data_IF_684202151947
#
_entry.id   IF_684202151947
#
_cell.length_a   1.000
_cell.length_b   1.000
_cell.length_c   1.000
_cell.angle_alpha   90.00
_cell.angle_beta   90.00
_cell.angle_gamma   90.00
#
_symmetry.space_group_name_H-M   'P 1'
#
loop_
_entity.id
_entity.type
_entity.pdbx_description
1 polymer ?
#
# COMPACT_ATOMS: atom_id res chain seq x y z
N UNK A 1 -12.43 -28.79 7.98
CA UNK A 1 -11.37 -27.66 8.02
C UNK A 1 -10.79 -27.27 6.79
N UNK A 2 -10.52 -26.71 5.37
CA UNK A 2 -10.21 -26.51 4.13
C UNK A 2 -8.85 -26.75 3.79
N UNK A 3 -8.38 -27.45 2.69
CA UNK A 3 -7.32 -27.64 2.42
C UNK A 3 -6.83 -26.35 1.97
N UNK A 4 -5.79 -25.72 1.91
CA UNK A 4 -5.85 -23.90 1.26
C UNK A 4 -4.35 -24.39 1.17
N UNK A 5 -4.02 -23.13 0.20
CA UNK A 5 -2.58 -22.37 -0.39
C UNK A 5 -2.75 -21.36 -0.23
N UNK A 6 -1.63 -20.70 0.20
CA UNK A 6 -1.02 -19.34 0.25
C UNK A 6 -0.55 -18.65 -0.84
N UNK A 7 -0.68 -17.73 -1.33
CA UNK A 7 0.06 -16.99 -2.22
C UNK A 7 0.13 -15.72 -1.94
N UNK A 8 1.37 -15.16 -1.70
CA UNK A 8 1.96 -13.74 -0.96
C UNK A 8 3.07 -13.57 -0.82
N UNK A 9 3.61 -12.06 -0.23
CA UNK A 9 5.21 -11.69 -0.18
C UNK A 9 5.03 -10.70 0.63
N UNK A 10 4.68 -9.32 0.83
CA UNK A 10 5.15 -8.42 1.80
C UNK A 10 4.54 -8.54 3.37
N UNK A 11 5.18 -8.17 4.14
CA UNK A 11 4.34 -8.39 5.80
C UNK A 11 2.44 -7.69 5.56
N UNK A 12 2.54 -7.39 4.16
CA UNK A 12 0.84 -6.81 4.46
C UNK A 12 -0.25 -8.07 4.71
N UNK A 13 0.76 -9.30 4.19
CA UNK A 13 0.28 -10.24 3.99
C UNK A 13 -0.43 -11.40 5.16
N UNK A 14 0.85 -10.91 6.34
CA UNK A 14 1.07 -11.57 7.30
C UNK A 14 0.03 -11.72 8.06
N UNK A 15 -0.84 -10.87 8.78
CA UNK A 15 -1.62 -11.39 9.41
C UNK A 15 -2.74 -12.20 8.80
N UNK A 16 -3.32 -11.88 7.01
CA UNK A 16 -3.79 -13.27 6.85
C UNK A 16 -3.22 -14.33 6.71
N UNK A 17 -2.19 -14.52 6.55
CA UNK A 17 -1.29 -15.66 6.74
C UNK A 17 -1.18 -16.56 7.57
N UNK A 18 -1.19 -15.48 8.91
CA UNK A 18 -1.57 -16.16 10.51
C UNK A 18 -3.24 -17.05 10.51
N UNK A 19 -3.95 -15.99 9.99
CA UNK A 19 -5.16 -16.37 9.96
C UNK A 19 -5.66 -17.89 9.56
N UNK A 20 -4.58 -17.59 8.19
CA UNK A 20 -5.06 -19.27 7.46
C UNK A 20 -4.59 -20.22 7.78
N UNK A 21 -3.26 -20.02 8.50
CA UNK A 21 -2.27 -21.27 9.25
C UNK A 21 -3.00 -21.69 10.13
N UNK A 22 -3.74 -20.64 11.27
CA UNK A 22 -4.46 -21.14 12.12
C UNK A 22 -6.12 -21.81 12.28
N UNK A 23 -6.18 -21.41 11.01
CA UNK A 23 -7.79 -21.85 10.57
C UNK A 23 -8.33 -22.97 9.64
N UNK A 24 -7.44 -23.24 8.93
CA UNK A 24 -7.35 -24.47 7.74
C UNK A 24 -6.22 -25.05 7.60
N UNK A 25 -6.03 -26.01 6.88
CA UNK A 25 -4.64 -27.32 6.68
C UNK A 25 -3.95 -26.80 5.71
N UNK A 26 -3.12 -25.32 6.04
CA UNK A 26 -2.28 -24.90 4.89
C UNK A 26 -1.38 -25.88 4.45
N UNK A 27 -0.99 -26.33 3.23
CA UNK A 27 -0.36 -27.44 2.83
C UNK A 27 1.27 -26.41 2.11
N UNK A 28 0.60 -25.53 1.40
CA UNK A 28 1.74 -24.69 0.88
C UNK A 28 1.67 -23.39 0.78
N UNK A 29 2.92 -23.00 0.70
CA UNK A 29 2.52 -21.26 0.89
C UNK A 29 3.41 -21.00 -0.82
N UNK A 30 3.34 -19.74 -1.50
CA UNK A 30 3.54 -19.35 -2.64
C UNK A 30 4.40 -18.46 -2.48
N UNK A 31 5.48 -17.62 -2.11
CA UNK A 31 6.05 -16.30 -2.07
C UNK A 31 6.78 -15.91 -3.69
N UNK A 32 7.36 -14.34 -3.36
CA UNK A 32 8.35 -13.86 -5.04
C UNK A 32 9.83 -14.58 -4.16
N UNK A 33 10.34 -14.78 -5.21
CA UNK A 33 12.08 -15.14 -5.51
C UNK A 33 12.59 -14.18 -4.39
N UNK A 34 13.68 -15.07 -3.82
CA UNK A 34 14.53 -13.77 -2.71
C UNK A 34 15.11 -12.97 -3.64
N UNK A 35 15.36 -11.58 -2.69
CA UNK A 35 16.03 -10.54 -3.66
C UNK A 35 17.55 -10.47 -2.72
N UNK A 36 18.57 -9.94 -3.68
CA UNK A 36 19.63 -9.58 -2.67
C UNK A 36 20.09 -7.89 -2.54
N UNK A 37 20.05 -8.09 -1.56
CA UNK A 37 20.15 -6.34 -0.82
C UNK A 37 21.53 -5.93 -1.82
N UNK A 38 21.15 -4.52 -2.52
CA UNK A 38 22.16 -3.91 -3.17
C UNK A 38 23.15 -3.50 -2.33
N UNK A 39 23.48 -3.35 -0.85
CA UNK A 39 24.53 -3.24 0.08
C UNK A 39 24.61 -4.54 0.76
N UNK A 40 25.79 -5.47 0.09
CA UNK A 40 26.68 -6.32 1.20
C UNK A 40 26.33 -8.58 0.72
N UNK A 41 25.41 -8.17 -0.45
CA UNK A 41 25.31 -9.30 -1.54
C UNK A 41 24.07 -10.22 -0.21
N UNK A 42 23.64 -10.00 0.79
CA UNK A 42 22.91 -10.38 1.47
C UNK A 42 21.88 -10.90 0.92
N UNK A 43 21.36 -12.24 1.03
CA UNK A 43 20.19 -12.48 0.67
C UNK A 43 18.71 -12.18 1.95
N UNK A 44 17.92 -11.21 1.28
CA UNK A 44 16.59 -10.92 1.98
C UNK A 44 15.31 -11.89 1.94
N UNK A 45 14.90 -12.76 2.63
CA UNK A 45 13.54 -13.20 2.53
C UNK A 45 12.49 -12.48 2.49
N UNK A 46 11.40 -12.54 1.73
CA UNK A 46 10.29 -12.33 2.06
C UNK A 46 9.74 -12.67 3.35
N UNK A 47 9.07 -11.42 4.21
CA UNK A 47 7.94 -11.81 5.12
C UNK A 47 7.26 -13.26 5.59
N UNK A 48 7.09 -13.29 4.52
CA UNK A 48 5.93 -14.69 4.00
C UNK A 48 6.59 -15.99 3.95
N UNK A 49 7.86 -15.86 2.97
CA UNK A 49 9.37 -17.10 3.10
C UNK A 49 9.95 -16.94 4.73
N UNK A 50 9.90 -16.24 5.27
CA UNK A 50 10.09 -16.26 7.12
C UNK A 50 9.34 -17.14 7.45
N UNK A 51 8.05 -16.61 6.99
CA UNK A 51 6.79 -17.47 7.98
C UNK A 51 6.79 -18.64 7.93
N UNK A 52 6.75 -19.17 6.72
CA UNK A 52 6.80 -20.36 6.14
C UNK A 52 8.14 -21.37 6.94
N UNK A 53 9.34 -20.78 7.04
CA UNK A 53 10.53 -21.25 7.27
C UNK A 53 9.80 -22.29 8.91
N UNK A 54 9.79 -20.70 9.59
CA UNK A 54 9.62 -20.57 10.92
C UNK A 54 8.59 -21.71 11.53
N UNK A 55 7.60 -21.89 10.46
CA UNK A 55 6.54 -22.48 10.67
C UNK A 55 6.66 -24.18 10.46
N UNK A 56 7.27 -24.55 9.28
CA UNK A 56 7.78 -25.61 8.62
C UNK A 56 6.68 -25.82 7.68
N UNK A 57 6.19 -24.94 6.78
CA UNK A 57 5.33 -24.98 5.81
C UNK A 57 6.45 -25.09 4.76
N UNK A 58 6.09 -26.12 3.49
CA UNK A 58 6.42 -25.87 2.17
C UNK A 58 6.61 -24.50 1.75
N UNK A 59 7.75 -24.13 0.82
CA UNK A 59 7.38 -22.78 0.08
C UNK A 59 8.23 -22.79 -1.12
N UNK A 60 7.47 -22.44 -2.23
CA UNK A 60 7.76 -22.51 -3.48
C UNK A 60 7.76 -20.98 -3.64
N UNK A 61 8.92 -20.31 -4.65
CA UNK A 61 9.50 -19.68 -5.64
C UNK A 61 9.41 -19.37 -6.87
N UNK A 62 8.41 -19.79 -7.45
CA UNK A 62 8.46 -20.25 -8.95
C UNK A 62 8.37 -18.68 -9.80
N UNK A 63 9.64 -19.23 -10.90
CA UNK A 63 9.78 -17.88 -11.61
C UNK A 63 8.41 -17.53 -12.74
N UNK A 64 7.46 -18.20 -12.74
CA UNK A 64 6.14 -17.97 -13.75
C UNK A 64 5.48 -19.32 -13.14
N UNK A 65 4.23 -18.93 -13.14
CA UNK A 65 2.98 -19.33 -12.39
C UNK A 65 2.34 -20.43 -13.82
N UNK A 66 3.29 -20.44 -14.97
CA UNK A 66 2.43 -21.20 -15.98
C UNK A 66 3.10 -22.21 -16.45
N UNK A 67 4.43 -22.48 -15.19
CA UNK A 67 5.30 -23.40 -15.31
C UNK A 67 4.45 -24.85 -15.16
N UNK A 68 4.40 -25.89 -16.03
CA UNK A 68 4.04 -27.07 -15.73
C UNK A 68 4.20 -27.49 -14.02
N UNK A 69 5.30 -27.18 -13.43
CA UNK A 69 5.82 -28.02 -12.44
C UNK A 69 4.61 -27.38 -10.75
N UNK A 70 4.69 -26.36 -11.59
CA UNK A 70 3.66 -25.43 -10.60
C UNK A 70 2.41 -26.01 -10.41
N UNK A 71 1.56 -25.85 -11.97
CA UNK A 71 0.64 -26.38 -12.40
C UNK A 71 0.17 -27.75 -11.53
N UNK A 72 1.34 -28.58 -11.78
CA UNK A 72 0.87 -29.93 -11.20
C UNK A 72 1.09 -30.02 -9.76
N UNK A 73 1.88 -29.63 -9.01
CA UNK A 73 1.95 -29.33 -7.68
C UNK A 73 0.82 -28.78 -7.37
N UNK A 74 0.38 -28.09 -7.33
CA UNK A 74 -1.61 -27.64 -6.90
C UNK A 74 -2.04 -28.99 -7.36
N UNK A 75 -2.29 -29.45 -8.35
CA UNK A 75 -3.33 -30.62 -8.48
C UNK A 75 -2.94 -31.39 -7.86
N UNK A 76 -1.58 -32.05 -7.56
CA UNK A 76 -1.34 -33.03 -6.73
C UNK A 76 -1.77 -32.66 -5.39
N UNK A 77 -1.58 -31.21 -4.54
CA UNK A 77 -2.42 -30.86 -3.59
C UNK A 77 -3.55 -31.00 -3.28
N UNK A 78 -4.13 -30.88 -4.72
CA UNK A 78 -5.75 -31.12 -4.61
C UNK A 78 -6.29 -29.87 -3.70
N UNK A 79 -5.93 -28.44 -3.33
CA UNK A 79 -6.80 -27.58 -2.63
C UNK A 79 -8.26 -26.88 -2.47
N UNK A 80 -8.78 -27.04 -1.13
CA UNK A 80 -10.40 -26.69 -1.19
C UNK A 80 -10.59 -25.05 -1.87
N UNK A 81 -9.45 -24.35 -1.27
CA UNK A 81 -9.21 -22.95 -1.45
C UNK A 81 -7.94 -22.59 -1.88
N UNK A 82 -7.37 -21.37 -2.66
CA UNK A 82 -6.65 -20.37 -2.85
C UNK A 82 -6.63 -19.22 -1.91
N UNK A 83 -5.92 -19.18 -1.13
CA UNK A 83 -5.70 -17.14 -0.70
C UNK A 83 -4.70 -16.58 -1.42
N UNK A 84 -4.99 -15.04 -1.85
CA UNK A 84 -3.97 -14.44 -2.24
C UNK A 84 -3.81 -13.30 -1.66
N UNK A 85 -3.01 -12.45 -1.15
CA UNK A 85 -2.59 -11.37 -0.57
C UNK A 85 -1.23 -10.87 -1.06
N UNK A 86 -1.44 -9.75 -1.78
CA UNK A 86 -0.39 -8.78 -2.18
C UNK A 86 0.58 -9.93 -2.55
N UNK A 87 0.52 -10.78 -3.34
CA UNK A 87 1.26 -11.81 -3.99
C UNK A 87 2.33 -11.06 -5.41
N UNK A 88 1.53 -10.19 -6.10
CA UNK A 88 2.30 -9.80 -7.28
C UNK A 88 2.61 -10.37 -8.37
N UNK A 89 2.08 -11.88 -8.61
CA UNK A 89 2.09 -12.31 -10.33
C UNK A 89 0.61 -12.46 -10.60
N UNK A 90 0.44 -12.83 -12.09
CA UNK A 90 -0.19 -13.17 -12.00
C UNK A 90 -0.74 -14.51 -12.32
N UNK A 91 -2.07 -14.95 -11.63
CA UNK A 91 -2.27 -16.06 -11.63
C UNK A 91 -3.15 -16.71 -13.50
N UNK A 92 -2.89 -17.92 -13.95
CA UNK A 92 -3.21 -18.19 -14.87
C UNK A 92 -4.23 -18.94 -14.82
N UNK A 93 -5.63 -18.96 -15.72
CA UNK A 93 -6.45 -19.70 -16.09
C UNK A 93 -6.31 -21.07 -15.76
N UNK A 94 -5.52 -21.41 -15.71
CA UNK A 94 -4.95 -22.98 -15.59
C UNK A 94 -5.35 -23.14 -13.95
N UNK A 95 -4.72 -22.15 -13.41
CA UNK A 95 -4.63 -22.15 -11.78
C UNK A 95 -5.92 -22.55 -11.07
N UNK A 96 -6.72 -20.83 -11.52
CA UNK A 96 -7.91 -20.49 -11.26
C UNK A 96 -8.84 -21.33 -10.99
N UNK A 97 -8.85 -22.47 -12.15
CA UNK A 97 -9.83 -23.94 -12.08
C UNK A 97 -9.86 -24.69 -11.68
N UNK A 98 -8.40 -24.84 -10.40
CA UNK A 98 -7.93 -25.85 -9.50
C UNK A 98 -8.99 -26.07 -8.25
N UNK A 99 -8.86 -24.87 -7.56
CA UNK A 99 -9.33 -25.08 -6.13
C UNK A 99 -11.40 -25.19 -6.01
N UNK A 100 -11.62 -26.18 -5.16
CA UNK A 100 -13.08 -26.32 -5.63
C UNK A 100 -14.04 -24.99 -5.22
N UNK A 101 -13.80 -24.34 -4.10
CA UNK A 101 -14.26 -22.77 -3.81
C UNK A 101 -13.64 -22.03 -4.27
N UNK A 102 -12.53 -21.78 -5.44
CA UNK A 102 -12.06 -21.02 -6.04
C UNK A 102 -10.95 -19.92 -5.46
N UNK A 103 -10.37 -19.48 -6.05
CA UNK A 103 -9.41 -18.19 -5.74
C UNK A 103 -9.82 -16.95 -4.74
N UNK A 104 -9.05 -16.59 -4.01
CA UNK A 104 -9.87 -15.30 -2.90
C UNK A 104 -8.78 -14.64 -2.88
N UNK A 105 -9.12 -12.99 -2.81
CA UNK A 105 -8.01 -12.26 -2.75
C UNK A 105 -8.40 -10.97 -1.79
N UNK A 106 -7.33 -10.87 -0.90
CA UNK A 106 -7.26 -9.55 0.05
C UNK A 106 -6.85 -8.17 -0.44
N UNK A 107 -8.07 -6.97 -1.56
CA UNK A 107 -7.59 -6.15 -1.74
C UNK A 107 -7.76 -4.83 -0.92
N UNK A 108 -6.80 -4.33 -0.65
CA UNK A 108 -7.18 -3.06 0.06
C UNK A 108 -7.48 -1.77 -0.25
N UNK A 109 -8.99 -2.26 -1.06
CA UNK A 109 -9.85 -1.14 -1.01
C UNK A 109 -11.40 -1.29 -0.78
N UNK A 110 -11.98 -0.50 -0.89
CA UNK A 110 -13.46 -0.96 -1.26
C UNK A 110 -14.04 -1.12 -2.72
N UNK A 111 -14.07 -2.13 -3.05
CA UNK A 111 -14.18 -2.36 -4.82
C UNK A 111 -16.11 -2.25 -4.93
N UNK A 112 -15.98 -1.26 -6.37
CA UNK A 112 -14.98 -1.50 -7.42
C UNK A 112 -14.28 -0.63 -7.73
N UNK A 113 -13.76 0.61 -6.25
CA UNK A 113 -12.60 1.42 -6.37
C UNK A 113 -11.77 1.12 -6.43
N UNK A 114 -10.48 1.32 -6.88
CA UNK A 114 -9.19 1.54 -7.19
C UNK A 114 -8.74 -0.08 -6.84
N UNK A 115 -9.59 -0.30 -8.14
CA UNK A 115 -8.61 -1.99 -8.78
C UNK A 115 -7.50 -1.61 -9.19
N UNK A 116 -6.33 -2.81 -9.18
CA UNK A 116 -4.72 -2.62 -9.54
C UNK A 116 -4.01 -2.07 -8.36
N UNK A 117 -2.70 -1.69 -8.36
CA UNK A 117 -1.63 -1.48 -7.84
C UNK A 117 -1.58 -0.99 -6.58
N UNK A 118 -1.92 -0.01 -6.50
CA UNK A 118 -1.73 1.52 -5.40
C UNK A 118 -3.02 1.95 -4.51
N UNK A 119 -4.26 0.57 -4.41
CA UNK A 119 -5.42 1.30 -3.84
C UNK A 119 -5.16 2.47 -2.66
N UNK A 120 -3.92 2.02 -1.84
CA UNK A 120 -3.96 2.59 -0.03
C UNK A 120 -3.82 4.04 -0.54
N UNK A 121 -2.49 4.30 -1.24
CA UNK A 121 -1.92 5.63 -1.77
C UNK A 121 -2.93 5.95 -2.54
N UNK A 122 -4.03 5.41 -3.57
CA UNK A 122 -4.87 6.37 -4.22
C UNK A 122 -5.96 6.87 -3.04
N UNK A 123 -6.66 6.24 -2.58
CA UNK A 123 -7.35 7.20 -1.55
C UNK A 123 -7.08 7.96 -0.75
N UNK A 124 -5.68 8.18 -0.23
CA UNK A 124 -5.32 8.99 0.61
C UNK A 124 -4.69 10.41 -0.27
N UNK A 125 -4.25 9.84 -1.80
CA UNK A 125 -4.09 10.66 -2.78
C UNK A 125 -5.24 12.09 -2.69
N UNK A 126 -6.21 11.47 -3.27
CA UNK A 126 -7.88 11.82 -3.17
C UNK A 126 -8.65 12.28 -2.25
N UNK A 127 -7.89 12.08 -1.27
CA UNK A 127 -8.82 12.78 -0.17
C UNK A 127 -9.90 12.42 0.39
N UNK A 128 -10.16 10.85 0.22
CA UNK A 128 -10.76 10.17 0.45
C UNK A 128 -11.23 10.20 1.90
N UNK A 129 -12.16 9.75 2.99
CA UNK A 129 -12.29 9.88 4.36
C UNK A 129 -12.42 8.64 4.95
N UNK A 130 -12.71 7.33 3.89
CA UNK A 130 -13.03 5.83 4.13
C UNK A 130 -12.40 5.24 3.19
N UNK A 131 -11.84 4.46 4.08
CA UNK A 131 -11.28 2.81 3.02
C UNK A 131 -12.04 1.54 3.76
N UNK A 132 -11.42 0.54 3.15
CA UNK A 132 -11.36 -0.86 3.71
C UNK A 132 -10.84 -1.46 2.44
N UNK A 133 -10.83 -2.89 3.23
CA UNK A 133 -10.82 -4.59 2.73
C UNK A 133 -11.94 -4.74 1.72
N UNK A 134 -11.54 -5.24 0.71
CA UNK A 134 -12.77 -6.06 0.00
C UNK A 134 -12.13 -7.73 -0.06
N UNK A 135 -12.66 -9.00 0.31
CA UNK A 135 -12.64 -10.20 0.05
C UNK A 135 -13.12 -10.57 -1.24
N UNK A 136 -12.62 -10.59 -2.19
CA UNK A 136 -13.29 -11.16 -3.31
C UNK A 136 -12.44 -12.78 -3.96
N UNK A 137 -13.30 -12.87 -5.01
CA UNK A 137 -12.81 -14.00 -6.22
C UNK A 137 -11.47 -13.24 -6.75
N UNK A 138 -11.01 -13.81 -7.44
CA UNK A 138 -9.81 -14.03 -8.67
C UNK A 138 -10.36 -14.74 -9.73
N UNK A 139 -11.10 -13.84 -11.08
CA UNK A 139 -11.35 -14.37 -11.82
C UNK A 139 -10.65 -13.61 -13.29
N UNK A 140 -10.93 -13.56 -14.40
CA UNK A 140 -10.46 -13.12 -15.39
C UNK A 140 -10.27 -11.26 -15.20
N UNK A 141 -9.79 -10.77 -15.51
CA UNK A 141 -9.72 -9.19 -15.13
C UNK A 141 -9.23 -8.89 -13.72
N UNK A 142 -8.17 -7.44 -14.34
CA UNK A 142 -7.71 -7.05 -12.87
C UNK A 142 -8.58 -6.55 -11.81
N UNK A 143 -9.10 -7.56 -10.78
CA UNK A 143 -9.75 -7.17 -9.37
C UNK A 143 -10.74 -7.13 -9.81
N UNK A 144 -11.29 -7.81 -10.66
CA UNK A 144 -13.07 -7.77 -11.51
C UNK A 144 -14.04 -8.67 -10.83
N UNK A 145 -13.63 -9.63 -10.01
CA UNK A 145 -14.11 -10.81 -9.40
C UNK A 145 -15.40 -10.07 -8.33
N UNK A 146 -16.37 -11.29 -8.05
CA UNK A 146 -17.31 -10.65 -6.91
C UNK A 146 -16.73 -10.65 -5.45
N UNK A 147 -17.36 -9.77 -4.99
CA UNK A 147 -17.07 -9.40 -3.83
C UNK A 147 -17.96 -9.80 -2.99
N UNK A 148 -16.90 -11.16 -1.86
CA UNK A 148 -17.08 -12.08 -1.09
C UNK A 148 -18.23 -10.87 0.53
N UNK A 149 -17.42 -10.24 0.87
CA UNK A 149 -17.20 -8.81 2.04
C UNK A 149 -16.76 -7.82 1.61
N UNK A 150 -17.10 -7.02 2.43
CA UNK A 150 -16.18 -5.36 2.84
C UNK A 150 -16.02 -5.37 4.34
N UNK A 151 -15.27 -4.83 4.81
CA UNK A 151 -14.69 -4.01 5.91
C UNK A 151 -14.19 -2.54 5.49
N UNK A 152 -14.59 -2.36 6.58
CA UNK A 152 -14.91 -0.64 6.79
C UNK A 152 -13.60 0.14 7.61
N UNK A 153 -13.24 1.46 7.01
CA UNK A 153 -12.53 2.27 8.29
C UNK A 153 -12.50 3.42 7.88
N UNK A 154 -12.43 4.40 8.83
CA UNK A 154 -11.89 5.79 8.53
C UNK A 154 -10.87 6.29 7.49
N UNK A 155 -10.38 7.23 7.39
CA UNK A 155 -9.22 8.06 6.79
C UNK A 155 -9.28 9.52 7.39
N UNK A 156 -8.25 9.56 8.61
CA UNK A 156 -8.40 11.05 9.61
C UNK A 156 -7.49 11.50 8.53
N UNK A 157 -7.19 13.10 8.69
CA UNK A 157 -6.32 13.97 8.60
C UNK A 157 -4.67 13.60 8.74
N UNK A 158 -4.85 13.00 10.01
CA UNK A 158 -3.49 12.64 10.73
C UNK A 158 -3.10 11.09 9.87
N UNK A 159 -3.89 10.54 9.24
CA UNK A 159 -3.89 9.30 8.32
C UNK A 159 -2.43 9.57 7.79
N UNK A 160 -1.58 8.58 7.79
CA UNK A 160 -0.45 8.74 6.48
C UNK A 160 -0.77 6.96 5.77
N UNK A 161 -0.13 6.76 4.68
CA UNK A 161 -0.26 5.83 4.06
C UNK A 161 0.65 4.31 5.12
N UNK A 162 1.32 4.57 6.07
CA UNK A 162 1.88 4.27 6.41
C UNK A 162 0.86 3.37 7.83
N UNK A 163 0.33 4.27 8.65
CA UNK A 163 -0.33 4.16 9.07
C UNK A 163 -2.43 3.75 8.73
N UNK A 164 -2.37 4.04 7.69
CA UNK A 164 -3.37 2.97 7.26
C UNK A 164 -3.30 1.86 6.09
N UNK A 165 -1.77 1.59 6.06
CA UNK A 165 -1.95 0.69 5.69
C UNK A 165 -1.80 -0.76 6.84
N UNK A 166 -0.77 -0.35 8.13
CA UNK A 166 -1.16 -1.12 9.27
C UNK A 166 -2.49 -1.75 9.87
N UNK A 167 -3.21 -0.44 9.58
CA UNK A 167 -4.88 -0.44 9.98
C UNK A 167 -5.52 -1.54 8.54
N UNK A 168 -5.38 -1.38 7.89
CA UNK A 168 -5.87 -2.10 6.45
C UNK A 168 -5.35 -3.52 6.48
N UNK A 169 -3.76 -4.12 6.89
CA UNK A 169 -3.40 -5.39 7.02
C UNK A 169 -4.36 -6.04 7.82
N UNK A 170 -4.38 -5.93 9.42
CA UNK A 170 -5.32 -6.53 10.50
C UNK A 170 -6.42 -6.42 10.00
N UNK A 171 -7.57 -5.34 9.01
CA UNK A 171 -8.75 -5.76 8.81
C UNK A 171 -8.98 -6.39 7.83
N UNK A 172 -7.73 -6.51 6.69
CA UNK A 172 -7.86 -7.60 5.97
C UNK A 172 -8.03 -9.29 6.49
N UNK A 173 -7.10 -9.12 7.39
CA UNK A 173 -7.28 -10.65 8.37
C UNK A 173 -8.65 -11.06 9.26
N UNK A 174 -8.65 -9.86 9.55
CA UNK A 174 -10.83 -9.94 10.25
C UNK A 174 -11.44 -10.03 9.26
N UNK A 175 -11.47 -9.36 8.06
CA UNK A 175 -12.65 -9.70 6.74
C UNK A 175 -12.24 -11.71 6.41
N UNK A 176 -10.63 -11.96 6.11
CA UNK A 176 -10.79 -13.12 5.42
C UNK A 176 -11.01 -13.99 6.46
N UNK A 177 -10.88 -13.73 7.67
CA UNK A 177 -11.60 -14.71 8.90
C UNK A 177 -12.80 -15.20 8.54
N UNK A 178 -13.73 -13.79 8.36
CA UNK A 178 -15.05 -14.35 8.34
C UNK A 178 -15.60 -14.92 6.87
N UNK A 179 -14.98 -14.60 5.89
CA UNK A 179 -15.21 -15.21 4.09
C UNK A 179 -14.62 -16.60 4.67
N UNK A 180 -13.54 -17.41 5.37
CA UNK A 180 -12.85 -18.54 5.59
C UNK A 180 -14.09 -19.02 5.66
N UNK A 181 -14.98 -18.44 6.97
CA UNK A 181 -16.28 -19.46 7.44
C UNK A 181 -17.31 -19.23 6.83
N UNK A 182 -17.83 -18.24 6.12
CA UNK A 182 -18.51 -18.28 5.23
C UNK A 182 -18.60 -19.59 3.88
N UNK A 183 -17.24 -19.65 3.60
CA UNK A 183 -17.14 -20.76 2.91
C UNK A 183 -16.84 -22.20 2.98
N UNK A 184 -16.14 -22.21 4.40
CA UNK A 184 -16.58 -23.54 4.89
C UNK A 184 -17.89 -24.06 4.88
N UNK A 185 -18.85 -23.07 5.26
CA UNK A 185 -20.70 -23.22 5.74
C UNK A 185 -21.03 -23.46 4.50
N UNK A 186 -20.28 -23.21 3.35
CA UNK A 186 -20.95 -23.06 1.75
C UNK A 186 -22.42 -21.84 1.70
N UNK A 187 -22.14 -20.29 2.63
CA UNK A 187 -23.01 -19.87 2.74
C UNK A 187 -22.68 -18.12 2.29
N UNK A 188 -21.91 -18.51 1.05
CA UNK A 188 -21.69 -17.42 0.54
C UNK A 188 -22.07 -16.58 -0.39
N UNK A 189 -22.53 -15.52 -0.25
CA UNK A 189 -23.23 -14.74 -1.05
C UNK A 189 -22.65 -13.55 -1.99
N UNK A 190 -21.93 -13.63 -2.68
CA UNK A 190 -20.88 -12.79 -3.59
C UNK A 190 -21.50 -12.23 -4.32
N UNK A 191 -21.13 -10.88 -4.36
CA UNK A 191 -21.90 -9.66 -5.00
C UNK A 191 -21.17 -8.99 -6.07
N UNK A 192 -21.62 -9.10 -7.64
CA UNK A 192 -21.06 -8.16 -8.66
C UNK A 192 -20.36 -6.91 -8.37
N UNK A 193 -19.67 -6.31 -8.95
CA UNK A 193 -19.05 -5.39 -9.32
C UNK A 193 -19.50 -4.71 -10.01
N UNK A 194 -20.14 -2.97 -9.34
CA UNK A 194 -20.86 -2.47 -10.14
C UNK A 194 -19.68 -1.49 -11.22
N UNK A 195 -19.98 -1.59 -12.27
CA UNK A 195 -19.14 -1.51 -13.49
C UNK A 195 -18.98 0.37 -13.85
N UNK A 196 -20.32 0.65 -13.44
CA UNK A 196 -19.86 1.99 -13.35
C UNK A 196 -19.44 3.16 -12.17
N UNK A 197 -19.09 2.58 -11.37
CA UNK A 197 -18.44 2.75 -10.01
C UNK A 197 -17.05 2.46 -10.10
N UNK A 198 -16.21 1.40 -10.99
CA UNK A 198 -14.57 1.22 -11.36
C UNK A 198 -14.06 2.37 -11.61
N UNK A 199 -12.91 2.20 -10.44
CA UNK A 199 -11.52 3.07 -10.89
C UNK A 199 -10.16 2.15 -11.18
N UNK A 200 -9.48 2.20 -12.20
CA UNK A 200 -8.06 2.05 -11.82
C UNK A 200 -6.77 3.00 -11.03
N UNK A 201 -5.79 2.14 -10.78
CA UNK A 201 -4.59 2.84 -10.08
C UNK A 201 -3.47 1.85 -10.73
N UNK A 202 -2.71 2.52 -10.92
CA UNK A 202 -1.33 2.49 -11.60
C UNK A 202 -0.15 2.25 -10.33
N UNK A 203 0.96 1.49 -10.29
CA UNK A 203 1.94 1.81 -9.58
C UNK A 203 2.11 3.48 -9.49
N UNK A 204 2.77 4.24 -8.15
CA UNK A 204 3.08 5.36 -8.01
C UNK A 204 4.75 5.59 -8.50
N UNK A 205 4.43 6.25 -9.79
CA UNK A 205 5.59 7.00 -10.61
C UNK A 205 6.74 7.95 -9.88
N UNK A 206 7.46 8.04 -10.36
CA UNK A 206 8.99 8.74 -9.57
C UNK A 206 8.32 10.05 -10.06
N UNK A 207 7.55 10.83 -11.38
CA UNK A 207 7.33 11.95 -11.08
C UNK A 207 6.47 12.30 -10.17
N UNK A 208 5.78 11.58 -9.65
CA UNK A 208 4.49 11.75 -8.85
C UNK A 208 4.83 11.84 -7.53
N UNK A 209 5.81 11.62 -7.12
CA UNK A 209 6.94 11.91 -5.89
C UNK A 209 7.57 13.28 -5.69
N UNK A 210 7.26 14.27 -6.80
CA UNK A 210 8.04 15.85 -6.89
C UNK A 210 6.56 16.40 -6.39
N UNK A 211 6.72 17.38 -5.16
CA UNK A 211 5.91 18.03 -4.89
C UNK A 211 5.65 19.55 -6.21
N UNK A 212 4.44 19.55 -6.28
CA UNK A 212 3.93 20.72 -7.25
C UNK A 212 3.73 21.74 -6.61
N UNK A 213 3.82 22.94 -6.33
CA UNK A 213 3.72 23.94 -5.29
C UNK A 213 2.72 25.02 -5.93
N UNK A 214 2.27 24.80 -6.96
CA UNK A 214 1.01 25.29 -8.02
C UNK A 214 0.20 24.83 -7.31
N UNK A 215 0.19 23.49 -7.05
CA UNK A 215 -1.17 22.85 -6.29
C UNK A 215 -2.01 23.69 -5.12
N UNK A 216 -3.04 23.01 -4.95
CA UNK A 216 -3.85 23.62 -3.58
C UNK A 216 -3.12 23.17 -2.29
N UNK A 217 -3.16 23.45 -1.12
CA UNK A 217 -2.57 22.78 0.02
C UNK A 217 -3.19 21.50 0.26
N UNK A 218 -4.07 21.13 0.01
CA UNK A 218 -5.24 20.05 0.37
C UNK A 218 -4.34 19.14 -0.58
N UNK A 219 -4.08 19.43 -2.14
CA UNK A 219 -3.67 18.52 -2.80
C UNK A 219 -2.03 17.65 -2.56
N UNK A 220 -1.07 18.73 -1.77
CA UNK A 220 -0.15 18.75 -1.50
C UNK A 220 -0.02 18.13 -0.19
N UNK A 221 -0.94 18.70 0.86
CA UNK A 221 -0.77 17.60 2.22
C UNK A 221 -1.20 16.47 2.33
N UNK A 222 -2.37 16.14 1.07
CA UNK A 222 -2.17 14.84 0.51
C UNK A 222 -1.21 13.77 0.21
N UNK A 223 -0.54 14.35 -0.58
CA UNK A 223 0.71 14.05 -1.54
C UNK A 223 2.17 13.50 -0.25
N UNK A 224 1.76 14.40 0.42
CA UNK A 224 3.42 14.21 1.43
C UNK A 224 2.78 13.41 2.59
N UNK A 225 1.57 13.02 3.16
CA UNK A 225 0.42 11.93 3.98
C UNK A 225 0.58 10.46 3.06
N UNK A 226 0.21 11.05 1.64
CA UNK A 226 -0.09 9.36 0.47
C UNK A 226 0.98 8.66 0.48
N UNK A 227 2.41 9.38 0.78
CA UNK A 227 3.62 9.16 0.21
C UNK A 227 4.67 8.40 1.25
N UNK A 228 3.80 8.61 2.46
CA UNK A 228 4.65 8.67 3.79
C UNK A 228 4.41 7.02 4.37
N UNK A 229 5.03 6.98 4.81
CA UNK A 229 6.85 6.61 4.61
C UNK A 229 7.66 6.62 3.17
N UNK A 230 6.84 6.37 2.41
CA UNK A 230 7.71 5.48 1.06
C UNK A 230 6.63 5.56 -0.04
N UNK A 231 6.97 5.49 -1.20
CA UNK A 231 8.40 6.29 -1.36
C UNK A 231 9.15 7.57 -0.66
N UNK A 232 7.95 8.64 -0.27
CA UNK A 232 7.87 9.76 0.00
C UNK A 232 7.79 10.96 -0.79
N UNK A 233 7.35 11.72 -0.56
CA UNK A 233 7.26 13.39 -1.40
C UNK A 233 8.37 13.85 -1.23
N UNK A 234 8.69 14.60 -2.40
CA UNK A 234 10.12 15.63 -2.76
C UNK A 234 9.74 16.63 -3.00
N UNK A 235 10.77 17.85 -2.74
CA UNK A 235 11.25 18.83 -3.22
C UNK A 235 12.26 19.24 -3.80
N UNK A 236 13.19 20.16 -4.31
CA UNK A 236 14.04 20.97 -4.48
C UNK A 236 14.60 22.14 -4.19
N UNK A 237 15.49 22.47 -3.08
CA UNK A 237 16.00 24.08 -3.17
C UNK A 237 16.77 24.49 -4.24
N UNK A 238 16.92 25.65 -4.61
CA UNK A 238 17.50 26.71 -4.75
C UNK A 238 19.21 26.08 -5.28
N UNK A 239 19.63 25.06 -4.40
CA UNK A 239 20.87 24.24 -4.86
C UNK A 239 21.19 22.98 -5.83
N UNK A 240 20.09 22.85 -5.72
CA UNK A 240 19.32 21.19 -6.25
C UNK A 240 19.34 20.17 -5.34
N UNK A 241 19.28 21.00 -3.70
CA UNK A 241 19.27 19.42 -3.05
C UNK A 241 18.10 18.76 -3.38
N UNK A 242 17.93 17.77 -2.86
CA UNK A 242 16.23 16.50 -2.44
C UNK A 242 16.52 17.42 -1.07
N UNK A 243 14.81 17.82 -0.87
CA UNK A 243 14.64 17.29 0.75
C UNK A 243 13.11 16.93 0.45
N UNK A 244 13.25 15.18 0.81
CA UNK A 244 12.36 14.69 1.54
C UNK A 244 11.26 15.41 2.45
N UNK A 245 9.94 15.53 2.17
CA UNK A 245 9.23 15.92 3.39
C UNK A 245 7.82 15.06 3.82
N UNK A 246 7.73 14.46 5.21
CA UNK A 246 6.81 13.85 5.37
C UNK A 246 5.92 14.02 6.42
N UNK A 247 5.97 15.24 6.87
CA UNK A 247 5.10 16.26 7.72
C UNK A 247 4.48 17.45 7.21
N UNK A 248 3.68 17.72 6.98
CA UNK A 248 3.23 19.23 6.97
C UNK A 248 1.59 19.37 7.77
N UNK A 249 1.53 20.99 8.12
CA UNK A 249 0.39 21.50 8.60
C UNK A 249 -0.07 22.71 7.55
N UNK A 250 -1.62 22.69 7.41
CA UNK A 250 -2.13 23.55 6.07
C UNK A 250 -2.57 25.06 7.20
N UNK A 251 -2.04 26.37 6.33
CA UNK A 251 -2.46 27.20 6.80
C UNK A 251 -3.12 27.89 5.93
N UNK A 252 -3.87 28.30 6.27
CA UNK A 252 -5.88 29.17 5.64
C UNK A 252 -5.36 30.80 5.69
N UNK A 253 -4.24 31.23 5.04
CA UNK A 253 -3.44 32.50 5.15
C UNK A 253 -3.31 32.69 3.43
N UNK A 254 -3.39 33.50 2.93
CA UNK A 254 -3.46 33.96 1.87
C UNK A 254 -2.13 34.60 1.77
N UNK A 255 -0.61 34.31 0.84
CA UNK A 255 0.25 34.85 0.96
C UNK A 255 0.74 35.13 -0.70
N UNK A 256 1.27 36.58 -0.63
CA UNK A 256 2.19 37.19 -1.78
C UNK A 256 3.51 36.32 -2.28
N UNK A 257 4.06 36.37 -3.41
CA UNK A 257 5.30 35.46 -3.74
C UNK A 257 5.30 34.59 -4.81
N UNK A 258 5.82 34.13 -5.02
CA UNK A 258 5.83 32.87 -5.89
C UNK A 258 5.25 31.30 -5.44
N UNK A 259 4.82 30.30 -5.93
CA UNK A 259 4.55 29.30 -5.51
C UNK A 259 5.69 28.39 -5.05
N UNK A 260 5.92 27.73 -3.75
CA UNK A 260 6.81 27.57 -3.50
C UNK A 260 8.19 28.40 -3.08
N UNK A 261 7.77 29.45 -2.42
CA UNK A 261 8.61 30.65 -1.86
C UNK A 261 8.27 30.14 -0.51
N UNK A 262 9.10 30.45 0.53
CA UNK A 262 9.11 30.59 2.01
C UNK A 262 8.69 31.65 2.18
N UNK A 263 7.69 32.10 2.58
CA UNK A 263 6.71 33.06 2.70
C UNK A 263 6.76 33.53 4.19
N UNK A 264 6.90 32.92 4.94
CA UNK A 264 6.80 33.15 6.29
C UNK A 264 7.69 32.32 7.40
N UNK A 265 8.51 32.54 8.50
CA UNK A 265 9.04 31.70 9.30
C UNK A 265 8.09 31.95 10.77
N UNK A 266 7.60 30.39 10.81
CA UNK A 266 7.28 30.09 12.30
C UNK A 266 8.12 29.53 13.03
N UNK A 267 8.97 30.01 13.81
CA UNK A 267 10.13 29.70 14.67
C UNK A 267 9.42 28.92 16.21
N UNK A 268 8.82 28.75 16.35
CA UNK A 268 8.16 27.02 16.95
C UNK A 268 7.95 25.93 16.28
N UNK A 269 7.45 26.21 15.11
CA UNK A 269 7.20 24.97 14.27
C UNK A 269 7.75 24.90 12.99
N UNK A 270 8.25 25.90 12.24
CA UNK A 270 8.73 25.60 10.56
C UNK A 270 8.82 26.69 9.95
N UNK A 271 9.40 26.40 8.46
CA UNK A 271 9.06 26.88 7.28
C UNK A 271 7.52 27.17 6.59
N UNK A 272 6.67 28.08 6.14
CA UNK A 272 5.49 28.12 5.35
C UNK A 272 5.79 28.52 3.96
N UNK A 273 5.92 27.68 3.64
CA UNK A 273 5.46 27.11 1.46
C UNK A 273 4.45 27.57 1.01
N UNK A 274 4.41 28.83 0.28
CA UNK A 274 3.47 29.07 -0.42
C UNK A 274 2.78 27.92 -1.49
N UNK A 275 1.33 28.05 -1.60
CA UNK A 275 0.88 27.05 -2.10
C UNK A 275 -0.61 27.63 -3.08
N UNK A 276 -0.91 27.05 -3.59
CA UNK A 276 -2.33 28.09 -4.69
C UNK A 276 -2.97 28.87 -3.90
N UNK A 277 -3.83 28.35 -2.55
CA UNK A 277 -4.77 28.81 -1.63
C UNK A 277 -4.29 28.79 -0.40
N UNK A 278 -2.95 29.02 -0.56
CA UNK A 278 -2.22 29.61 1.26
C UNK A 278 -1.18 28.77 1.31
N UNK A 279 -0.87 28.20 2.52
CA UNK A 279 0.10 27.47 2.75
C UNK A 279 0.63 26.57 3.22
N UNK A 280 1.86 26.03 3.22
CA UNK A 280 1.85 24.44 4.35
C UNK A 280 3.55 24.77 5.21
N UNK A 281 3.59 24.54 5.62
CA UNK A 281 4.43 23.98 7.21
C UNK A 281 5.15 23.42 6.60
N UNK A 282 6.32 23.03 6.68
CA UNK A 282 6.99 22.13 7.01
C UNK A 282 7.41 21.48 8.04
N UNK A 283 6.78 20.37 8.90
CA UNK A 283 6.91 20.18 10.27
C UNK A 283 8.53 19.13 10.24
N UNK A 284 8.15 18.24 8.85
CA UNK A 284 9.51 16.67 9.25
C UNK A 284 9.65 16.95 7.17
N UNK A 285 11.03 17.17 7.35
CA UNK A 285 11.63 17.06 6.63
C UNK A 285 13.29 15.92 6.55
N UNK A 286 13.61 15.72 5.68
CA UNK A 286 14.84 14.78 5.57
C UNK A 286 15.80 14.95 4.46
N UNK A 287 16.69 15.61 4.34
CA UNK A 287 17.84 16.00 3.20
C UNK A 287 18.69 14.34 2.97
N UNK A 288 18.84 14.36 1.91
CA UNK A 288 19.69 13.71 1.09
C UNK A 288 21.32 12.52 2.30
N UNK A 289 20.71 11.86 2.15
CA UNK A 289 22.11 10.94 4.05
C UNK A 289 21.90 11.71 5.17
N UNK A 290 20.61 11.96 5.67
CA UNK A 290 20.45 13.00 7.37
C UNK A 290 19.04 12.34 7.59
N UNK A 291 19.74 12.49 8.61
CA UNK A 291 18.48 11.92 9.37
C UNK A 291 17.33 12.45 9.15
N UNK A 292 15.56 12.14 9.73
CA UNK A 292 14.93 12.91 9.88
C UNK A 292 14.84 14.50 10.58
N UNK A 293 14.84 15.35 10.09
CA UNK A 293 14.55 17.08 11.18
C UNK A 293 13.25 17.19 10.97
N UNK A 294 12.93 18.35 12.60
CA UNK A 294 11.82 19.23 12.32
C UNK A 294 12.09 19.87 11.70
N UNK A 295 10.76 20.71 11.75
CA UNK A 295 10.53 21.93 10.76
C UNK A 295 11.50 23.17 11.56
N UNK A 296 11.44 22.88 13.09
CA UNK A 296 12.46 24.12 13.74
C UNK A 296 13.91 23.74 13.54
N UNK A 297 13.82 22.13 13.53
CA UNK A 297 16.03 22.07 13.27
C UNK A 297 16.41 22.70 11.87
N UNK A 298 15.48 22.68 10.89
CA UNK A 298 16.00 23.22 9.60
C UNK A 298 15.74 24.70 9.75
N UNK A 299 15.08 25.47 10.52
CA UNK A 299 15.30 27.11 11.02
C UNK A 299 16.75 27.32 11.62
N UNK A 300 17.11 26.18 12.72
CA UNK A 300 18.34 26.64 13.76
C UNK A 300 19.44 26.35 12.91
N UNK A 301 19.36 25.34 12.20
CA UNK A 301 20.51 24.69 11.00
C UNK A 301 20.37 25.72 9.74
N UNK A 302 19.95 26.89 9.49
CA UNK A 302 19.61 27.59 8.74
C UNK A 302 19.61 27.08 7.71
N UNK A 303 19.19 25.98 7.05
CA UNK A 303 18.60 25.17 5.97
C UNK A 303 18.19 25.66 5.26
N UNK A 304 16.76 26.35 5.37
CA UNK A 304 15.98 27.35 5.04
C UNK A 304 15.76 28.65 5.08
N UNK A 305 15.55 29.43 4.47
CA UNK A 305 15.43 30.64 4.81
C UNK A 305 14.50 31.49 3.81
N UNK A 306 13.94 32.50 4.80
CA UNK A 306 13.00 33.61 4.32
C UNK A 306 12.79 34.24 2.74
N UNK A 307 11.88 33.59 1.95
CA UNK A 307 11.97 34.05 0.52
C UNK A 307 12.84 33.10 -0.52
N UNK A 308 13.67 31.96 0.03
CA UNK A 308 13.88 30.76 -0.70
C UNK A 308 12.47 30.05 -1.76
N UNK A 309 13.23 29.44 -2.58
CA UNK A 309 11.94 29.15 -3.25
C UNK A 309 12.42 27.73 -3.73
N UNK A 310 11.20 26.93 -3.22
CA UNK A 310 11.62 25.29 -3.61
C UNK A 310 10.56 24.35 -4.73
N UNK A 311 11.41 23.79 -5.64
CA UNK A 311 10.96 23.41 -6.60
C UNK A 311 10.52 22.03 -6.83
#
# INVERSE_FOLDING_TARGET
MLKTIFMGTPEFAIPSLEKVFQKTDLKLIFTKEDKVNARGNKIVFSPVKQFGLDNNIEIIQPKRMKDEEVINKIKEIDPDLIIVVAYGKIIPREIIDIPKYGIINVHSSLLPKYRGASPIHSAILNGDTESGVSIMYIEEGLDAGDVILKEYCEISEEDTLGTLHDRLKELGAVGLEKALKLIENEEVQAEKQDESKVSFVRPISKEETKIKWNNTKEVIFNQVRGLNPFPGAYTENDKGEIIKVYKTEKIDKEYSGEYGQVVEILSKKGPVIKTQNGGLILLEVKYQGKKVQTGVDILNGRKIELNEILK
#
